data_IF_972441991424
#
_entry.id   IF_972441991424
#
_cell.length_a   1.000
_cell.length_b   1.000
_cell.length_c   1.000
_cell.angle_alpha   90.00
_cell.angle_beta   90.00
_cell.angle_gamma   90.00
#
_symmetry.space_group_name_H-M   'P 1'
#
loop_
_entity.id
_entity.type
_entity.pdbx_description
1 polymer ?
#
# COMPACT_ATOMS: atom_id res chain seq x y z
N UNK A 1 29.72 16.23 6.15
CA UNK A 1 29.22 15.14 5.42
C UNK A 1 27.30 15.38 6.69
N UNK A 2 26.22 15.72 5.67
CA UNK A 2 24.95 15.21 6.02
C UNK A 2 25.45 14.17 6.52
N UNK A 3 24.01 13.84 8.00
CA UNK A 3 24.00 12.29 8.73
C UNK A 3 23.51 11.62 8.20
N UNK A 4 23.44 10.24 7.94
CA UNK A 4 22.93 9.86 7.00
C UNK A 4 21.57 9.16 7.32
N UNK A 5 20.56 10.30 7.09
CA UNK A 5 19.31 10.30 7.77
C UNK A 5 18.73 8.45 6.70
N UNK A 6 17.79 7.80 7.70
CA UNK A 6 17.10 6.41 7.35
C UNK A 6 16.23 7.38 6.03
N UNK A 7 16.19 6.48 5.25
CA UNK A 7 15.19 6.38 4.05
C UNK A 7 13.72 6.39 4.50
N UNK A 8 13.71 5.63 5.75
CA UNK A 8 12.89 4.87 5.79
C UNK A 8 12.37 5.24 7.37
N UNK A 9 11.41 6.24 7.85
CA UNK A 9 11.18 6.99 9.31
C UNK A 9 9.78 5.89 10.09
N UNK A 10 9.94 5.69 11.22
CA UNK A 10 8.97 4.72 12.13
C UNK A 10 8.41 5.94 12.96
N UNK A 11 7.19 5.70 13.20
CA UNK A 11 6.40 6.80 14.62
C UNK A 11 4.93 5.43 15.08
N UNK A 12 5.63 4.86 15.81
CA UNK A 12 4.38 4.35 16.54
C UNK A 12 3.61 5.17 17.31
N UNK A 13 2.66 5.12 17.12
CA UNK A 13 1.19 5.86 17.92
C UNK A 13 0.47 5.22 18.46
N UNK A 14 -0.31 4.69 19.61
CA UNK A 14 -1.28 3.64 20.18
C UNK A 14 -1.53 2.63 19.17
N UNK A 15 -2.22 2.66 18.22
CA UNK A 15 -2.89 1.67 17.27
C UNK A 15 -2.12 1.77 15.71
N UNK A 16 -2.09 2.82 15.37
CA UNK A 16 -1.07 3.31 14.39
C UNK A 16 0.18 3.04 14.39
N UNK A 17 1.09 2.08 13.01
CA UNK A 17 2.40 2.67 12.75
C UNK A 17 2.39 3.51 11.87
N UNK A 18 2.92 4.91 11.63
CA UNK A 18 3.16 5.19 10.89
C UNK A 18 4.67 5.28 10.08
N UNK A 19 4.57 4.85 8.68
CA UNK A 19 5.48 4.33 8.26
C UNK A 19 5.82 5.61 7.37
N UNK A 20 6.61 6.76 7.28
CA UNK A 20 7.41 7.69 5.99
C UNK A 20 8.26 7.36 5.37
N UNK A 21 8.24 7.27 3.96
CA UNK A 21 8.95 7.34 3.48
C UNK A 21 9.72 9.00 3.25
N UNK A 22 11.51 8.69 3.35
CA UNK A 22 11.53 9.73 4.16
C UNK A 22 13.37 10.95 3.24
N UNK A 23 12.58 10.40 1.45
CA UNK A 23 14.01 11.05 0.84
C UNK A 23 13.40 12.06 0.01
N UNK A 24 12.36 12.98 0.46
CA UNK A 24 12.24 14.06 0.15
C UNK A 24 12.96 14.49 -1.10
N UNK A 25 14.06 15.15 -0.91
CA UNK A 25 15.16 15.61 -1.92
C UNK A 25 14.79 14.84 -3.18
N UNK A 26 14.53 13.56 -3.41
CA UNK A 26 14.70 12.56 -4.31
C UNK A 26 13.57 11.73 -4.36
N UNK A 27 12.40 13.27 -3.96
CA UNK A 27 10.61 12.47 -4.34
C UNK A 27 10.34 11.42 -3.74
N UNK A 28 10.99 10.78 -2.90
CA UNK A 28 11.26 9.50 -2.10
C UNK A 28 11.59 8.15 -2.95
N UNK A 29 12.41 8.65 -3.84
CA UNK A 29 12.66 7.48 -4.64
C UNK A 29 13.38 6.48 -4.07
N UNK A 30 13.24 5.44 -4.14
CA UNK A 30 13.69 3.60 -3.67
C UNK A 30 14.78 3.22 -3.94
N UNK A 31 15.71 2.87 -3.28
CA UNK A 31 17.10 2.33 -3.32
C UNK A 31 17.02 1.15 -3.10
N UNK A 32 17.67 0.11 -3.16
CA UNK A 32 17.31 -2.00 -2.45
C UNK A 32 17.14 -1.42 -1.01
N UNK A 33 18.25 -0.64 -0.58
CA UNK A 33 18.82 -0.23 1.18
C UNK A 33 17.32 0.17 1.80
N UNK A 34 16.53 1.26 1.18
CA UNK A 34 15.62 1.90 1.06
C UNK A 34 14.21 0.52 1.21
N UNK A 35 13.98 -0.39 -0.19
CA UNK A 35 13.22 -1.23 -0.19
C UNK A 35 13.39 -2.20 1.39
N UNK A 36 14.02 -2.73 1.52
CA UNK A 36 15.11 -3.64 2.73
C UNK A 36 14.30 -2.90 4.05
N UNK A 37 13.94 -1.94 4.00
CA UNK A 37 14.13 -1.00 5.55
C UNK A 37 12.44 -0.73 5.43
N UNK A 38 11.94 -0.89 4.63
CA UNK A 38 10.52 -0.43 4.13
C UNK A 38 9.87 -1.66 4.32
N UNK A 39 10.41 -2.89 3.88
CA UNK A 39 10.29 -4.71 4.02
C UNK A 39 9.68 -4.50 5.49
N UNK A 40 11.12 -4.45 5.89
CA UNK A 40 10.99 -4.64 7.78
C UNK A 40 10.27 -3.61 8.95
N UNK A 41 10.10 -1.75 7.89
CA UNK A 41 9.24 -1.50 9.05
C UNK A 41 7.41 -1.80 9.10
N UNK A 42 7.10 -2.49 7.52
CA UNK A 42 5.69 -3.10 7.59
C UNK A 42 5.30 -4.28 8.35
N UNK A 43 6.52 -5.35 8.22
CA UNK A 43 6.63 -6.34 8.98
C UNK A 43 7.02 -6.77 10.16
N UNK A 44 7.73 -5.67 10.57
CA UNK A 44 8.25 -5.99 11.98
C UNK A 44 7.26 -5.14 13.11
N UNK A 45 5.95 -5.32 13.30
CA UNK A 45 4.75 -4.51 13.84
C UNK A 45 3.44 -5.47 14.35
N UNK A 46 3.27 -5.11 15.52
CA UNK A 46 1.83 -5.79 16.18
C UNK A 46 0.57 -4.79 16.10
N UNK A 47 0.87 -3.77 15.53
CA UNK A 47 -0.10 -2.61 15.54
C UNK A 47 -1.02 -3.05 14.58
N UNK A 48 -2.96 -2.43 14.70
CA UNK A 48 -4.08 -2.99 13.74
C UNK A 48 -3.60 -2.36 12.64
N UNK A 49 -2.91 -1.02 12.66
CA UNK A 49 -3.15 -0.31 11.49
C UNK A 49 -1.63 0.24 11.29
N UNK A 50 -1.59 0.02 9.77
CA UNK A 50 -0.41 0.71 8.99
C UNK A 50 -0.30 2.17 7.96
N UNK A 51 0.03 2.71 8.37
CA UNK A 51 -0.11 4.22 7.66
C UNK A 51 1.00 4.44 6.84
N UNK A 52 1.16 4.14 5.38
CA UNK A 52 1.96 4.49 4.81
C UNK A 52 2.06 5.31 3.64
N UNK A 53 3.33 6.59 4.18
CA UNK A 53 3.30 7.90 3.51
C UNK A 53 4.40 8.50 2.75
N UNK A 54 4.61 9.51 2.36
CA UNK A 54 5.67 10.14 1.34
C UNK A 54 6.01 11.41 2.85
N UNK A 55 6.90 11.74 2.54
CA UNK A 55 7.79 12.84 3.42
C UNK A 55 8.02 13.74 2.09
N UNK A 56 7.61 15.29 2.37
CA UNK A 56 7.64 16.46 1.11
C UNK A 56 6.44 16.59 0.15
N UNK A 57 6.86 16.59 -0.83
CA UNK A 57 5.99 16.91 -2.06
C UNK A 57 5.64 16.10 -2.78
N UNK A 58 5.65 14.26 -2.68
CA UNK A 58 5.66 13.61 -3.52
C UNK A 58 5.18 12.23 -2.37
N UNK A 59 4.32 11.35 -2.56
CA UNK A 59 4.34 10.19 -2.50
C UNK A 59 5.45 9.03 -2.59
N UNK A 60 6.36 9.07 -3.41
CA UNK A 60 6.62 8.10 -4.57
C UNK A 60 7.27 8.08 -5.80
N UNK A 61 8.59 8.19 -6.03
CA UNK A 61 8.78 8.28 -7.20
C UNK A 61 9.12 7.12 -7.85
N UNK A 62 9.19 5.70 -7.45
CA UNK A 62 9.03 4.84 -7.41
C UNK A 62 10.59 4.17 -7.50
N UNK A 63 11.47 3.19 -8.06
CA UNK A 63 12.76 3.10 -8.18
C UNK A 63 14.10 4.12 -8.48
N UNK A 64 14.83 4.40 -7.51
CA UNK A 64 15.78 5.49 -7.98
C UNK A 64 16.39 5.02 -9.17
N UNK A 65 16.56 5.81 -10.26
CA UNK A 65 16.55 5.95 -11.37
C UNK A 65 18.46 5.73 -11.42
N UNK A 66 19.16 6.67 -10.20
CA UNK A 66 20.46 6.53 -10.33
C UNK A 66 20.76 5.22 -9.93
N UNK A 67 20.01 4.15 -9.21
CA UNK A 67 20.39 2.81 -9.23
C UNK A 67 19.98 2.04 -10.25
N UNK A 68 18.95 2.22 -10.71
CA UNK A 68 18.44 1.67 -12.18
C UNK A 68 19.49 1.57 -13.53
N UNK A 69 19.98 2.55 -13.61
CA UNK A 69 20.79 3.15 -14.82
C UNK A 69 22.04 1.90 -14.51
N UNK A 70 22.60 1.60 -13.15
CA UNK A 70 23.77 1.54 -13.17
C UNK A 70 23.77 -0.31 -12.91
N UNK A 71 22.38 -0.90 -13.18
CA UNK A 71 21.91 -2.54 -13.14
C UNK A 71 22.33 -3.01 -14.01
N UNK A 72 23.35 -4.14 -14.44
CA UNK A 72 23.14 -5.32 -15.19
C UNK A 72 21.89 -6.07 -15.08
N UNK A 73 21.49 -7.08 -16.39
CA UNK A 73 20.62 -7.66 -16.08
C UNK A 73 20.52 -8.58 -14.80
N UNK A 74 21.08 -9.37 -13.96
CA UNK A 74 20.96 -10.43 -13.02
C UNK A 74 20.39 -9.21 -11.85
N UNK A 75 21.48 -8.14 -11.67
CA UNK A 75 21.19 -7.60 -10.67
C UNK A 75 19.32 -6.56 -11.24
N UNK A 76 19.43 -6.03 -11.89
CA UNK A 76 18.23 -5.78 -12.34
C UNK A 76 16.47 -6.35 -11.47
N UNK A 77 16.88 -7.98 -11.99
CA UNK A 77 16.45 -9.06 -11.65
C UNK A 77 16.14 -9.10 -9.93
N UNK A 78 17.15 -9.03 -9.77
CA UNK A 78 17.33 -9.10 -7.86
C UNK A 78 16.41 -7.51 -7.42
N UNK A 79 16.63 -6.48 -7.84
CA UNK A 79 16.11 -5.40 -7.73
C UNK A 79 14.57 -5.38 -7.70
N UNK A 80 14.39 -5.90 -8.88
CA UNK A 80 12.73 -6.62 -9.29
C UNK A 80 12.13 -7.47 -8.33
N UNK A 81 12.67 -8.12 -7.84
CA UNK A 81 12.21 -9.40 -6.94
C UNK A 81 12.58 -8.49 -5.26
N UNK A 82 13.40 -8.17 -4.88
CA UNK A 82 13.28 -7.21 -3.97
C UNK A 82 12.13 -6.46 -3.66
N UNK A 83 11.65 -4.98 -4.75
CA UNK A 83 10.57 -4.58 -5.11
C UNK A 83 9.15 -5.61 -4.93
N UNK A 84 9.03 -6.59 -5.35
CA UNK A 84 8.02 -7.63 -5.33
C UNK A 84 7.80 -8.09 -3.50
N UNK A 85 9.00 -8.01 -3.14
CA UNK A 85 9.04 -8.62 -1.61
C UNK A 85 8.32 -7.76 -0.94
N UNK A 86 9.28 -6.51 -0.93
CA UNK A 86 8.14 -5.55 -0.16
C UNK A 86 6.57 -5.26 -0.33
N UNK A 87 6.22 -4.99 -1.80
CA UNK A 87 4.92 -5.47 -2.09
C UNK A 87 4.04 -6.22 -1.31
N UNK A 88 4.59 -7.27 -1.60
CA UNK A 88 4.41 -8.49 -0.73
C UNK A 88 4.15 -8.27 0.99
N UNK A 89 4.37 -8.23 1.05
CA UNK A 89 5.14 -8.06 2.98
C UNK A 89 3.82 -6.74 2.96
N UNK A 90 3.41 -5.40 2.31
CA UNK A 90 2.55 -4.81 2.68
C UNK A 90 1.35 -5.54 2.31
N UNK A 91 0.93 -6.26 1.38
CA UNK A 91 -0.14 -6.94 0.80
C UNK A 91 -0.86 -8.39 1.48
N UNK A 92 0.66 -8.68 2.78
CA UNK A 92 0.53 -9.99 3.02
C UNK A 92 0.34 -9.48 4.85
N UNK A 93 0.81 -8.47 5.30
CA UNK A 93 1.05 -8.05 6.34
C UNK A 93 -0.37 -8.18 7.15
N UNK A 94 -0.57 -8.57 8.52
CA UNK A 94 -1.74 -8.79 9.31
C UNK A 94 -1.88 -7.48 9.60
N UNK A 95 -1.61 -6.18 9.39
CA UNK A 95 -2.13 -5.05 9.92
C UNK A 95 -3.37 -4.41 8.68
N UNK A 96 -4.16 -3.63 9.02
CA UNK A 96 -4.63 -3.20 8.06
C UNK A 96 -3.74 -1.88 7.53
N UNK A 97 -3.45 -2.01 5.86
CA UNK A 97 -2.59 -0.92 5.55
C UNK A 97 -3.01 -0.20 4.81
N UNK A 98 -3.17 1.58 5.27
CA UNK A 98 -3.37 2.63 4.27
C UNK A 98 -2.08 3.27 3.59
N UNK A 99 -2.29 3.59 2.38
CA UNK A 99 -1.50 4.26 1.80
C UNK A 99 -1.93 5.60 1.80
N UNK A 100 -1.66 6.40 2.22
CA UNK A 100 -1.82 8.01 2.28
C UNK A 100 -0.95 9.12 1.18
N UNK A 101 -1.73 9.05 0.05
CA UNK A 101 -0.85 9.97 -1.01
C UNK A 101 -1.11 11.19 -1.43
N UNK A 102 -0.59 12.28 -0.86
CA UNK A 102 -0.66 13.45 -0.58
C UNK A 102 0.40 14.09 -2.16
N UNK A 103 0.85 13.86 -2.71
CA UNK A 103 1.49 14.02 -4.11
C UNK A 103 1.53 12.86 -5.18
N UNK A 104 2.55 13.29 -6.18
CA UNK A 104 3.02 12.37 -6.94
C UNK A 104 2.90 11.18 -6.79
N UNK A 105 2.28 9.71 -7.10
CA UNK A 105 2.90 8.82 -6.95
C UNK A 105 3.44 7.76 -8.33
N UNK A 106 4.31 7.64 -8.67
CA UNK A 106 5.11 7.02 -9.74
C UNK A 106 5.83 5.64 -9.94
N UNK A 107 5.20 4.71 -11.15
CA UNK A 107 5.91 3.13 -11.37
C UNK A 107 5.73 2.59 -9.94
N UNK A 108 7.18 1.73 -9.03
CA UNK A 108 6.86 1.78 -7.91
C UNK A 108 6.56 1.93 -6.92
N UNK A 109 6.20 3.71 -6.75
CA UNK A 109 5.28 4.36 -5.65
C UNK A 109 4.23 3.92 -6.17
N UNK A 110 3.10 4.00 -7.09
CA UNK A 110 2.23 3.22 -7.41
C UNK A 110 1.98 1.95 -7.06
N UNK A 111 3.18 0.93 -7.43
CA UNK A 111 2.86 -0.33 -7.34
C UNK A 111 2.60 -0.73 -5.82
N UNK A 112 3.44 0.06 -4.60
CA UNK A 112 3.59 -0.28 -3.69
C UNK A 112 2.28 0.38 -3.29
N UNK A 113 1.85 1.40 -3.71
CA UNK A 113 0.38 1.35 -3.26
C UNK A 113 -0.60 1.17 -3.55
N UNK A 114 -0.77 -0.23 -4.60
CA UNK A 114 -1.15 -1.36 -5.23
C UNK A 114 -1.64 -2.23 -4.25
N UNK A 115 -0.69 -2.26 -3.32
CA UNK A 115 -0.41 -3.36 -2.30
C UNK A 115 -1.16 -3.28 -0.60
N UNK A 116 -1.60 -2.07 -0.71
CA UNK A 116 -1.35 -1.77 0.36
C UNK A 116 -3.68 -1.65 0.65
N UNK A 117 -4.64 -1.86 1.56
CA UNK A 117 -5.53 -2.29 1.25
C UNK A 117 -6.49 -1.34 0.91
N UNK A 118 -6.00 -0.18 1.47
CA UNK A 118 -6.04 1.19 1.31
C UNK A 118 -5.58 2.14 0.30
N UNK A 119 -5.98 3.02 -0.64
CA UNK A 119 -4.97 4.02 -0.80
C UNK A 119 -6.03 5.24 -1.29
N UNK A 120 -5.88 6.25 -0.23
CA UNK A 120 -6.41 7.30 0.21
C UNK A 120 -5.49 8.79 -0.35
N UNK A 121 -6.21 8.81 -1.39
CA UNK A 121 -5.63 10.47 -2.08
C UNK A 121 -5.87 11.64 -1.45
N UNK A 122 -5.32 12.98 -1.85
CA UNK A 122 -5.41 14.15 -1.50
C UNK A 122 -5.79 14.53 -2.83
N UNK A 123 -6.52 16.00 -2.85
CA UNK A 123 -6.75 16.22 -3.84
C UNK A 123 -5.66 16.56 -5.32
N UNK A 124 -4.40 16.82 -4.66
CA UNK A 124 -3.20 17.11 -5.29
C UNK A 124 -2.59 15.81 -6.16
N UNK A 125 -2.82 14.50 -5.54
CA UNK A 125 -2.57 13.23 -5.71
C UNK A 125 -2.50 13.15 -7.41
N UNK A 126 -1.10 12.70 -7.82
CA UNK A 126 -1.34 12.32 -9.00
C UNK A 126 -0.62 11.05 -9.63
N UNK A 127 -0.73 9.85 -10.15
CA UNK A 127 -0.20 8.66 -10.25
C UNK A 127 -0.02 8.51 -12.07
N UNK A 128 0.79 7.94 -12.14
CA UNK A 128 0.92 7.19 -13.68
C UNK A 128 2.34 6.09 -13.28
N UNK A 129 2.24 5.51 -14.85
CA UNK A 129 3.43 4.10 -14.76
C UNK A 129 4.29 4.79 -16.10
N UNK A 130 5.05 5.58 -15.59
CA UNK A 130 5.94 5.98 -16.64
C UNK A 130 6.94 4.85 -17.16
N UNK A 131 6.98 4.23 -16.73
CA UNK A 131 8.29 3.15 -17.23
C UNK A 131 8.37 3.02 -18.85
N UNK A 132 7.27 2.64 -19.31
CA UNK A 132 7.36 2.53 -20.43
C UNK A 132 8.28 3.71 -21.43
N UNK A 133 8.07 4.84 -21.07
CA UNK A 133 8.92 6.02 -21.95
C UNK A 133 9.91 5.94 -22.27
N UNK A 134 10.88 4.92 -20.61
CA UNK A 134 12.12 4.52 -20.85
C UNK A 134 12.54 3.36 -21.64
N UNK A 135 11.53 2.85 -22.20
CA UNK A 135 11.61 1.06 -22.15
C UNK A 135 11.70 0.69 -21.14
N UNK A 136 10.76 0.62 -20.16
CA UNK A 136 10.62 -0.55 -18.68
C UNK A 136 9.35 -0.56 -18.14
N UNK A 137 8.76 -1.38 -17.88
CA UNK A 137 7.61 -1.27 -16.83
C UNK A 137 7.95 -1.62 -15.61
N UNK A 138 6.45 -1.63 -14.55
CA UNK A 138 6.36 -0.87 -13.59
C UNK A 138 6.99 -3.37 -13.10
N UNK A 139 7.75 -3.62 -12.20
CA UNK A 139 8.47 -4.91 -12.12
C UNK A 139 8.22 -5.74 -10.45
N UNK A 140 7.27 -4.86 -10.00
CA UNK A 140 7.12 -4.88 -8.06
C UNK A 140 6.16 -5.36 -8.35
N UNK A 141 5.29 -5.87 -8.79
CA UNK A 141 4.17 -6.31 -8.69
C UNK A 141 3.11 -5.58 -9.47
N UNK A 142 3.05 -4.64 -10.02
CA UNK A 142 2.37 -3.54 -11.06
C UNK A 142 1.04 -4.54 -12.16
N UNK A 143 1.66 -4.78 -12.67
CA UNK A 143 1.12 -6.14 -14.04
C UNK A 143 0.34 -7.04 -13.24
N UNK A 144 0.55 -7.36 -12.22
CA UNK A 144 -0.62 -8.65 -11.47
C UNK A 144 -1.50 -7.80 -10.56
N UNK A 145 -1.63 -6.12 -9.73
CA UNK A 145 -2.17 -5.51 -9.36
C UNK A 145 -2.83 -5.07 -9.70
N UNK A 146 -2.75 -4.12 -10.53
CA UNK A 146 -3.22 -3.11 -11.10
C UNK A 146 -4.88 -3.49 -11.92
N UNK A 147 -4.23 -4.67 -12.86
CA UNK A 147 -5.64 -5.35 -13.29
C UNK A 147 -6.70 -5.40 -12.46
N UNK A 148 -5.99 -6.14 -11.27
CA UNK A 148 -7.04 -6.27 -10.00
C UNK A 148 -7.73 -5.43 -9.44
N UNK A 149 -7.30 -3.85 -9.59
CA UNK A 149 -7.75 -2.99 -9.10
C UNK A 149 -8.36 -1.93 -9.78
N UNK A 150 -8.16 -1.56 -11.45
CA UNK A 150 -8.73 -0.88 -11.87
C UNK A 150 -9.10 -1.23 -12.80
N UNK A 151 -9.22 -3.32 -13.36
CA UNK A 151 -10.08 -3.78 -14.16
C UNK A 151 -8.83 -3.49 -15.49
N UNK A 152 -8.94 -4.21 -16.41
CA UNK A 152 -7.93 -4.60 -17.66
C UNK A 152 -7.70 -3.39 -18.77
N UNK A 153 -8.61 -2.87 -18.36
CA UNK A 153 -8.73 -1.58 -19.91
C UNK A 153 -8.17 -0.38 -19.40
N UNK A 154 -8.56 0.03 -18.42
CA UNK A 154 -7.58 1.34 -17.65
C UNK A 154 -6.36 0.87 -17.19
N UNK A 155 -6.23 -0.27 -16.68
CA UNK A 155 -4.57 -0.59 -16.28
C UNK A 155 -3.89 -0.37 -17.88
N UNK A 156 -4.31 -1.20 -18.48
CA UNK A 156 -3.52 -1.47 -20.27
C UNK A 156 -3.31 0.40 -20.60
N UNK A 157 -4.27 1.29 -20.47
CA UNK A 157 -4.09 2.16 -20.82
C UNK A 157 -2.99 3.50 -19.99
N UNK A 158 -3.30 3.21 -18.13
CA UNK A 158 -1.95 3.69 -17.75
C UNK A 158 -0.90 2.96 -18.23
N UNK A 159 -0.35 1.55 -18.29
CA UNK A 159 0.89 1.42 -18.44
C UNK A 159 0.99 1.52 -19.70
N UNK A 160 0.40 1.44 -20.72
CA UNK A 160 1.07 1.09 -21.96
C UNK A 160 1.00 3.37 -22.40
N UNK A 161 0.12 3.74 -21.97
CA UNK A 161 0.24 5.13 -22.44
C UNK A 161 1.38 6.00 -21.53
N UNK A 162 1.47 5.53 -19.91
CA UNK A 162 2.30 6.04 -19.46
C UNK A 162 1.69 7.39 -18.79
N UNK A 163 0.61 7.94 -18.89
CA UNK A 163 -0.20 9.12 -19.00
C UNK A 163 -0.02 8.89 -17.78
N UNK A 164 -0.64 10.60 -16.98
CA UNK A 164 -0.38 11.24 -15.55
C UNK A 164 -2.34 10.90 -15.63
N UNK A 165 -2.75 10.47 -14.44
CA UNK A 165 -4.20 10.66 -13.73
C UNK A 165 -3.72 11.37 -12.58
N UNK A 166 -4.81 12.49 -12.34
CA UNK A 166 -5.20 13.42 -11.46
C UNK A 166 -5.93 12.20 -10.28
N UNK A 167 -6.42 12.75 -8.67
CA UNK A 167 -7.08 12.00 -7.92
C UNK A 167 -8.65 11.76 -8.11
N UNK A 168 -9.19 13.07 -8.85
CA UNK A 168 -10.94 12.37 -9.09
C UNK A 168 -10.52 11.74 -10.64
N UNK A 169 -9.99 11.33 -11.24
CA UNK A 169 -9.43 9.92 -12.51
C UNK A 169 -9.47 8.83 -11.50
N UNK A 170 -8.67 9.01 -10.43
CA UNK A 170 -7.98 7.60 -9.55
C UNK A 170 -9.55 7.52 -9.32
N UNK A 171 -10.09 8.23 -8.62
CA UNK A 171 -11.19 8.00 -7.80
C UNK A 171 -12.18 7.08 -8.82
N UNK A 172 -12.42 7.87 -9.98
CA UNK A 172 -13.18 6.93 -10.64
C UNK A 172 -13.26 5.31 -11.40
N UNK A 173 -11.73 5.84 -11.46
CA UNK A 173 -11.65 4.31 -11.98
C UNK A 173 -10.98 3.34 -10.90
N UNK A 174 -11.13 3.48 -9.87
CA UNK A 174 -11.35 2.81 -8.88
C UNK A 174 -9.94 2.29 -8.16
N UNK A 175 -8.59 3.34 -8.83
CA UNK A 175 -7.22 3.43 -8.44
C UNK A 175 -7.03 3.94 -6.86
N UNK A 176 -8.12 4.53 -6.69
CA UNK A 176 -7.97 4.81 -4.96
C UNK A 176 -9.78 4.84 -4.38
N UNK A 177 -9.74 4.71 -3.12
CA UNK A 177 -11.14 4.13 -2.47
C UNK A 177 -11.69 5.61 -1.78
N UNK A 178 -10.89 6.52 -1.72
CA UNK A 178 -11.20 8.33 -1.18
C UNK A 178 -10.41 9.24 -1.81
N UNK A 179 -11.00 10.58 -1.62
CA UNK A 179 -10.16 11.67 -1.69
C UNK A 179 -10.42 12.51 -1.07
N UNK A 180 -10.21 13.16 0.26
CA UNK A 180 -9.98 13.98 1.26
C UNK A 180 -8.40 14.56 1.66
N UNK A 181 -8.80 15.74 2.49
CA UNK A 181 -7.63 16.57 2.40
C UNK A 181 -6.64 15.74 3.83
N UNK A 182 -6.92 14.96 4.11
CA UNK A 182 -6.17 14.28 5.50
C UNK A 182 -7.02 13.20 5.82
N UNK A 183 -5.65 11.95 4.74
CA UNK A 183 -5.58 10.75 4.63
C UNK A 183 -5.65 10.15 5.91
N UNK A 184 -4.60 10.49 6.90
CA UNK A 184 -4.65 10.35 8.04
C UNK A 184 -5.46 9.81 8.84
N UNK A 185 -6.73 10.67 8.91
CA UNK A 185 -8.23 10.43 9.39
C UNK A 185 -8.47 9.25 9.15
N UNK A 186 -8.44 8.47 8.08
CA UNK A 186 -9.20 7.38 7.43
C UNK A 186 -7.90 6.52 8.16
N UNK A 187 -6.92 6.34 8.36
CA UNK A 187 -6.19 5.04 9.12
C UNK A 187 -6.53 5.10 10.56
N UNK A 188 -6.79 6.63 11.06
CA UNK A 188 -7.25 6.74 12.61
C UNK A 188 -8.59 5.97 12.80
N UNK A 189 -9.36 6.19 11.71
CA UNK A 189 -11.03 5.71 11.75
C UNK A 189 -11.07 3.95 11.77
N UNK A 190 -10.53 3.38 11.15
CA UNK A 190 -9.74 1.90 10.65
C UNK A 190 -9.25 1.62 12.30
N UNK A 191 -8.47 2.46 13.61
CA UNK A 191 -7.88 2.03 14.12
C UNK A 191 -8.86 2.28 15.22
N UNK A 192 -10.14 2.77 15.15
CA UNK A 192 -10.81 2.77 16.09
C UNK A 192 -11.77 1.37 16.29
N UNK A 193 -11.40 0.78 15.13
CA UNK A 193 -12.46 -0.63 15.25
C UNK A 193 -11.19 -1.93 16.34
N UNK A 194 -12.13 -3.39 16.40
CA UNK A 194 -11.23 -4.05 17.26
C UNK A 194 -10.23 -4.54 16.48
N UNK A 195 -9.10 -5.01 16.58
CA UNK A 195 -8.05 -5.50 15.74
C UNK A 195 -8.05 -6.82 15.11
N UNK A 196 -8.41 -7.62 15.78
CA UNK A 196 -8.99 -8.52 15.57
C UNK A 196 -9.81 -9.27 14.47
N UNK A 197 -11.06 -8.11 14.73
CA UNK A 197 -11.85 -8.47 13.30
C UNK A 197 -11.67 -7.95 12.29
N UNK A 198 -10.45 -6.22 12.45
CA UNK A 198 -9.84 -6.13 11.18
C UNK A 198 -8.84 -7.03 10.55
N UNK A 199 -7.73 -7.93 11.22
CA UNK A 199 -7.29 -8.51 10.84
C UNK A 199 -8.49 -9.90 9.97
N UNK A 200 -9.17 -9.87 10.67
CA UNK A 200 -10.50 -11.39 10.06
C UNK A 200 -10.86 -10.73 8.65
N UNK A 201 -11.49 -9.80 8.73
CA UNK A 201 -11.98 -9.21 7.25
C UNK A 201 -10.70 -9.13 6.03
N UNK A 202 -9.42 -8.55 6.64
CA UNK A 202 -8.53 -8.88 5.72
C UNK A 202 -8.10 -10.16 4.78
N UNK A 203 -8.18 -10.81 6.21
CA UNK A 203 -7.37 -12.07 5.60
C UNK A 203 -8.88 -13.03 4.75
N UNK A 204 -10.14 -12.71 5.22
CA UNK A 204 -11.37 -13.34 4.17
C UNK A 204 -11.20 -12.48 3.05
N UNK A 205 -11.04 -11.07 2.89
CA UNK A 205 -11.30 -10.35 1.64
C UNK A 205 -10.09 -10.79 0.58
N UNK A 206 -9.24 -11.21 1.33
CA UNK A 206 -8.00 -11.86 0.24
C UNK A 206 -7.39 -12.89 -0.05
N UNK A 207 -8.46 -14.05 0.63
CA UNK A 207 -8.60 -15.56 0.43
C UNK A 207 -8.99 -15.77 -1.18
N UNK A 208 -7.79 -16.58 -1.33
CA UNK A 208 -7.91 -16.95 -3.18
C UNK A 208 -8.25 -18.71 -3.05
N UNK A 209 -8.94 -19.41 -2.00
CA UNK A 209 -8.92 -20.57 -1.78
C UNK A 209 -10.81 -20.75 -2.68
N UNK A 210 -10.72 -21.83 -3.36
CA UNK A 210 -12.33 -22.00 -3.87
C UNK A 210 -13.05 -21.42 -3.03
N UNK A 211 -14.40 -21.37 -2.91
CA UNK A 211 -15.67 -20.40 -2.59
C UNK A 211 -16.35 -21.76 -1.20
N UNK A 212 -16.21 -22.79 -1.67
CA UNK A 212 -16.99 -23.84 -0.42
C UNK A 212 -15.43 -23.55 0.85
N UNK A 213 -14.45 -23.28 0.07
CA UNK A 213 -13.38 -22.88 1.17
C UNK A 213 -13.60 -22.11 2.24
N UNK A 214 -13.79 -20.84 1.39
CA UNK A 214 -13.57 -19.33 1.87
C UNK A 214 -14.64 -19.17 2.54
N UNK A 215 -16.11 -20.11 2.26
CA UNK A 215 -17.22 -19.67 3.50
C UNK A 215 -17.23 -20.33 4.29
N UNK A 216 -16.82 -21.79 4.16
CA UNK A 216 -16.21 -22.52 5.67
C UNK A 216 -15.37 -21.49 7.17
N UNK A 217 -14.62 -21.34 6.33
CA UNK A 217 -13.48 -20.23 7.05
C UNK A 217 -14.29 -18.88 7.32
N UNK A 218 -15.36 -18.07 6.87
CA UNK A 218 -15.75 -17.36 6.99
C UNK A 218 -16.76 -18.20 8.33
N UNK A 219 -17.47 -18.47 8.52
CA UNK A 219 -18.67 -19.56 9.42
C UNK A 219 -17.80 -19.58 10.64
N UNK A 220 -16.43 -20.10 10.26
CA UNK A 220 -15.97 -20.39 11.79
C UNK A 220 -15.02 -19.18 12.20
N UNK A 221 -14.63 -18.61 11.52
CA UNK A 221 -14.45 -16.91 11.94
C UNK A 221 -15.48 -16.13 12.72
N UNK A 222 -16.09 -15.84 12.36
CA UNK A 222 -17.46 -15.51 12.58
C UNK A 222 -18.09 -16.00 13.86
N UNK A 223 -18.52 -17.48 13.95
CA UNK A 223 -18.38 -18.23 15.01
C UNK A 223 -17.19 -17.27 16.26
N UNK A 224 -16.56 -17.16 16.10
CA UNK A 224 -15.29 -16.74 17.07
C UNK A 224 -15.46 -15.38 17.73
N UNK A 225 -15.36 -14.72 16.69
CA UNK A 225 -15.76 -13.31 16.58
C UNK A 225 -17.40 -13.09 17.79
N UNK A 226 -18.63 -13.44 17.47
CA UNK A 226 -19.57 -13.70 17.98
C UNK A 226 -19.58 -13.95 19.69
N UNK A 227 -18.85 -15.51 19.79
CA UNK A 227 -18.46 -15.86 20.83
C UNK A 227 -17.39 -14.47 21.89
N UNK A 228 -16.36 -14.00 21.49
CA UNK A 228 -15.50 -13.17 21.78
C UNK A 228 -16.30 -11.74 22.20
N UNK A 229 -17.22 -11.01 21.55
CA UNK A 229 -17.69 -9.81 21.28
C UNK A 229 -19.23 -10.11 22.06
N UNK A 230 -19.62 -10.90 22.67
CA UNK A 230 -21.31 -11.62 23.19
C UNK A 230 -21.78 -10.35 23.94
N UNK A 231 -20.79 -9.99 25.02
CA UNK A 231 -21.20 -9.08 25.62
C UNK A 231 -21.55 -7.53 24.95
N UNK A 232 -20.56 -7.25 24.30
CA UNK A 232 -21.04 -5.92 23.55
C UNK A 232 -21.73 -5.64 22.16
N UNK A 233 -22.06 -7.11 22.37
CA UNK A 233 -23.53 -7.15 21.14
C UNK A 233 -24.58 -6.99 21.99
N UNK A 234 -24.37 -7.87 23.06
CA UNK A 234 -25.65 -7.47 23.78
C UNK A 234 -26.24 -6.17 24.39
N UNK A 235 -25.00 -4.93 24.55
CA UNK A 235 -25.55 -4.33 25.41
C UNK A 235 -25.98 -3.20 24.14
N UNK A 236 -25.01 -3.63 22.62
CA UNK A 236 -25.81 -2.36 21.96
C UNK A 236 -27.26 -3.19 21.17
N UNK A 237 -27.98 -3.95 21.68
CA UNK A 237 -29.61 -4.47 21.48
C UNK A 237 -30.19 -4.10 22.30
N UNK A 238 -29.38 -3.42 23.59
CA UNK A 238 -30.62 -2.95 24.59
C UNK A 238 -30.41 -1.74 24.72
N UNK A 239 -29.65 -0.87 23.99
CA UNK A 239 -29.64 0.33 23.29
C UNK A 239 -30.26 1.34 22.64
#
# INVERSE_FOLDING_TARGET
>A
MPANRSAIRIRDAESVRVVTLDRPERRNALTPAALDALEAAVSGTDRPVVYLRGAGPAFCAGADLDVVADLDGPAAEEFAERGQRVANAIEDAESAVVAGIDGPARGGGVELALAADLRVATPEATFAEPGVKLGLFGAWGGTVRLPRVVGEGEALDLALSGRTVDADSALRMGLVSRVTEDPRAVADELADNDAETLRAVKARMRDDAPAEVQERRETEVFGRLVERHADAIADRRDS
#
